data_IF_471532419466
#
_entry.id   IF_471532419466
#
_cell.length_a   1.000
_cell.length_b   1.000
_cell.length_c   1.000
_cell.angle_alpha   90.00
_cell.angle_beta   90.00
_cell.angle_gamma   90.00
#
_symmetry.space_group_name_H-M   'P 1'
#
loop_
_entity.id
_entity.type
_entity.pdbx_description
1 polymer ?
#
# COMPACT_ATOMS: atom_id res chain seq x y z
N UNK A 1 19.92 -5.50 71.80
CA UNK A 1 19.67 -4.65 70.55
C UNK A 1 20.16 -4.70 69.48
N UNK A 2 21.23 -5.62 69.15
CA UNK A 2 22.22 -5.52 68.47
C UNK A 2 21.48 -6.06 66.91
N UNK A 3 20.39 -7.04 66.94
CA UNK A 3 19.77 -7.78 65.69
C UNK A 3 18.44 -6.03 65.44
N UNK A 4 17.82 -4.96 66.38
CA UNK A 4 17.22 -4.19 65.86
C UNK A 4 17.79 -3.14 65.09
N UNK A 5 19.50 -2.93 65.26
CA UNK A 5 19.96 -2.15 64.32
C UNK A 5 20.24 -2.58 63.03
N UNK A 6 20.50 -3.87 62.74
CA UNK A 6 20.94 -4.74 62.14
C UNK A 6 19.98 -4.65 61.03
N UNK A 7 18.84 -5.21 61.47
CA UNK A 7 17.44 -5.32 60.72
C UNK A 7 16.68 -3.58 59.79
N UNK A 8 17.42 -2.70 60.92
CA UNK A 8 16.93 -1.37 60.36
C UNK A 8 17.80 -0.79 59.19
N UNK A 9 19.65 -1.16 58.80
CA UNK A 9 20.50 -0.65 58.29
C UNK A 9 19.68 -1.85 56.75
N UNK A 10 19.43 -3.23 57.09
CA UNK A 10 19.16 -4.04 56.02
C UNK A 10 18.15 -3.11 54.84
N UNK A 11 17.24 -2.91 56.24
CA UNK A 11 16.14 -1.97 55.26
C UNK A 11 16.21 -0.41 54.64
N UNK A 12 17.22 0.26 54.94
CA UNK A 12 17.65 1.66 54.34
C UNK A 12 18.19 0.84 53.65
N UNK A 13 19.26 0.04 53.38
CA UNK A 13 20.56 0.04 52.17
C UNK A 13 19.34 -0.91 50.88
N UNK A 14 18.08 -1.63 51.38
CA UNK A 14 17.41 -1.96 50.51
C UNK A 14 16.29 -0.53 49.80
N UNK A 15 16.37 0.08 50.47
CA UNK A 15 15.60 1.49 50.23
C UNK A 15 16.09 2.21 49.03
N UNK A 16 18.01 2.25 49.88
CA UNK A 16 18.37 3.06 49.02
C UNK A 16 18.42 2.17 47.51
N UNK A 17 18.99 0.74 47.45
CA UNK A 17 18.87 0.06 45.84
C UNK A 17 17.81 0.34 45.52
N UNK A 18 16.58 0.34 45.52
CA UNK A 18 15.14 0.10 45.09
C UNK A 18 15.52 1.81 44.51
N UNK A 19 15.86 2.61 45.51
CA UNK A 19 15.76 4.14 44.56
C UNK A 19 16.75 4.03 43.75
N UNK A 20 17.54 3.66 43.63
CA UNK A 20 19.12 3.96 42.37
C UNK A 20 18.15 2.98 41.45
N UNK A 21 17.33 1.69 41.64
CA UNK A 21 16.95 1.05 40.73
C UNK A 21 15.98 2.19 39.71
N UNK A 22 15.09 2.81 40.29
CA UNK A 22 13.83 3.46 40.17
C UNK A 22 14.61 4.55 39.40
N UNK A 23 15.68 5.26 39.57
CA UNK A 23 16.45 6.60 38.95
C UNK A 23 16.91 5.79 37.31
N UNK A 24 17.73 5.14 37.70
CA UNK A 24 17.92 4.19 36.39
C UNK A 24 17.39 4.03 35.22
N UNK A 25 16.02 3.52 35.80
CA UNK A 25 14.34 3.35 35.28
C UNK A 25 14.15 4.35 34.24
N UNK A 26 13.68 5.49 35.41
CA UNK A 26 13.41 7.15 34.79
C UNK A 26 14.63 7.58 34.14
N UNK A 27 15.98 7.29 34.09
CA UNK A 27 16.96 7.39 32.75
C UNK A 27 16.54 7.12 31.41
N UNK A 28 16.69 5.54 31.74
CA UNK A 28 16.53 5.38 30.23
C UNK A 28 15.15 5.77 29.96
N UNK A 29 13.97 6.05 30.41
CA UNK A 29 12.75 6.65 30.11
C UNK A 29 13.06 7.75 29.59
N UNK A 30 13.63 8.91 29.80
CA UNK A 30 13.99 10.10 29.55
C UNK A 30 15.45 10.21 28.37
N UNK A 31 16.19 9.24 28.34
CA UNK A 31 17.00 9.18 26.96
C UNK A 31 16.17 8.17 26.14
N UNK A 32 15.72 7.40 26.57
CA UNK A 32 14.69 6.61 24.91
C UNK A 32 13.56 7.09 24.48
N UNK A 33 12.63 8.36 25.60
CA UNK A 33 11.51 8.73 25.25
C UNK A 33 10.56 7.49 25.27
N UNK A 34 10.81 6.55 25.76
CA UNK A 34 9.30 5.45 26.20
C UNK A 34 9.37 4.92 27.22
N UNK A 35 8.02 5.08 27.84
CA UNK A 35 7.36 4.43 29.05
C UNK A 35 7.81 3.07 28.88
N UNK A 36 7.56 1.97 28.06
CA UNK A 36 7.14 1.08 27.92
C UNK A 36 8.53 0.65 27.38
N UNK A 37 9.81 0.04 28.58
CA UNK A 37 10.82 -0.70 27.14
C UNK A 37 10.87 -2.46 27.09
N UNK A 38 9.95 -2.86 28.48
CA UNK A 38 9.60 -3.84 28.33
C UNK A 38 8.27 -4.74 28.58
N UNK A 39 8.00 -5.75 28.02
CA UNK A 39 6.34 -6.26 28.33
C UNK A 39 6.33 -6.52 29.95
N UNK A 40 6.95 -6.70 30.95
CA UNK A 40 6.98 -6.42 32.08
C UNK A 40 6.71 -5.25 32.75
N UNK A 41 6.71 -4.17 31.93
CA UNK A 41 6.91 -2.54 32.28
C UNK A 41 4.90 -2.11 32.89
N UNK A 42 4.60 -2.99 31.71
CA UNK A 42 3.27 -2.46 31.30
C UNK A 42 2.52 -3.36 30.55
N UNK A 43 2.61 -4.88 30.87
CA UNK A 43 2.02 -6.26 30.28
C UNK A 43 0.53 -5.93 28.73
N UNK A 44 -0.57 -5.03 29.74
CA UNK A 44 -1.59 -4.67 28.58
C UNK A 44 -1.58 -4.04 28.11
N UNK A 45 -0.46 -2.63 27.70
CA UNK A 45 -0.56 -2.18 27.09
C UNK A 45 0.83 -2.39 26.17
N UNK A 46 1.62 -3.07 26.67
CA UNK A 46 2.64 -3.45 25.81
C UNK A 46 2.48 -4.59 24.72
N UNK A 47 1.09 -5.37 25.04
CA UNK A 47 0.23 -6.34 24.24
C UNK A 47 -0.67 -6.03 23.09
N UNK A 48 -1.26 -4.51 23.13
CA UNK A 48 -2.00 -4.07 22.27
C UNK A 48 -0.77 -2.49 21.40
N UNK A 49 0.44 -2.43 21.73
CA UNK A 49 1.10 -1.69 21.24
C UNK A 49 1.80 -2.84 20.12
N UNK A 50 2.01 -4.33 20.48
CA UNK A 50 1.92 -5.34 19.34
C UNK A 50 1.23 -5.79 18.40
N UNK A 51 0.03 -5.57 18.90
CA UNK A 51 -1.09 -5.78 17.87
C UNK A 51 -1.22 -4.27 16.64
N UNK A 52 -0.88 -3.24 17.43
CA UNK A 52 -0.61 -2.24 16.46
C UNK A 52 0.29 -2.42 15.76
N UNK A 53 1.35 -2.46 16.00
CA UNK A 53 2.45 -2.82 15.33
C UNK A 53 2.63 -3.76 13.93
N UNK A 54 1.39 -5.00 14.91
CA UNK A 54 1.62 -6.18 13.68
C UNK A 54 0.12 -5.03 12.35
N UNK A 55 -0.43 -4.30 13.18
CA UNK A 55 -1.23 -3.54 12.11
C UNK A 55 -0.91 -2.91 11.14
N UNK A 56 0.19 -1.97 11.51
CA UNK A 56 1.09 -0.91 10.89
C UNK A 56 1.97 -1.85 9.52
N UNK A 57 2.17 -2.70 9.93
CA UNK A 57 3.15 -3.85 9.39
C UNK A 57 2.34 -4.13 7.94
N UNK A 58 0.95 -5.03 8.41
CA UNK A 58 0.09 -5.40 7.27
C UNK A 58 -0.33 -4.24 6.46
N UNK A 59 -0.42 -2.52 7.33
CA UNK A 59 -0.80 -1.24 6.34
C UNK A 59 0.29 -0.86 5.26
N UNK A 60 1.47 -1.21 5.69
CA UNK A 60 2.86 -0.82 4.69
C UNK A 60 2.80 -2.03 3.66
N UNK A 61 2.58 -3.58 3.96
CA UNK A 61 2.55 -3.91 2.62
C UNK A 61 1.47 -3.62 1.92
N UNK A 62 0.45 -3.12 2.05
CA UNK A 62 -0.94 -2.84 1.20
C UNK A 62 -0.51 -1.59 0.42
N UNK A 63 -0.03 -0.59 1.64
CA UNK A 63 0.42 0.69 0.59
C UNK A 63 1.08 0.08 -0.23
N UNK A 64 2.16 -0.66 -0.31
CA UNK A 64 3.13 -1.13 -1.57
C UNK A 64 2.13 -1.63 -2.69
N UNK A 65 1.23 -2.77 -1.90
CA UNK A 65 0.44 -3.07 -3.16
C UNK A 65 -0.61 -1.88 -4.37
N UNK A 66 -0.61 -1.38 -2.95
CA UNK A 66 -1.55 -0.04 -4.21
C UNK A 66 -0.67 1.27 -4.59
N UNK A 67 0.72 1.32 -4.31
CA UNK A 67 1.84 2.16 -5.43
C UNK A 67 1.79 1.04 -6.56
N UNK A 68 1.52 -0.17 -6.14
CA UNK A 68 2.17 -1.21 -7.61
C UNK A 68 0.80 -0.94 -8.26
N UNK A 69 -0.52 -1.31 -8.45
CA UNK A 69 -1.79 -0.98 -8.64
C UNK A 69 -1.99 -0.03 -9.32
N UNK A 70 -1.57 1.48 -8.50
CA UNK A 70 -1.75 2.63 -9.23
C UNK A 70 -0.92 2.34 -10.37
N UNK A 71 0.30 2.19 -10.44
CA UNK A 71 0.96 2.04 -11.25
C UNK A 71 0.61 1.50 -12.77
N UNK A 72 0.27 0.30 -12.54
CA UNK A 72 -0.34 -0.74 -13.62
C UNK A 72 -1.63 -0.27 -13.73
N UNK A 73 -2.49 0.29 -13.05
CA UNK A 73 -3.98 0.86 -14.19
C UNK A 73 -3.46 2.28 -14.54
N UNK A 74 -2.62 3.07 -14.31
CA UNK A 74 -1.74 4.34 -14.90
C UNK A 74 -1.49 3.96 -16.41
N UNK A 75 -0.60 2.61 -16.44
CA UNK A 75 0.28 2.33 -17.58
C UNK A 75 -0.94 1.67 -18.78
N UNK A 76 -2.26 1.00 -17.88
CA UNK A 76 -3.25 0.20 -18.72
C UNK A 76 -4.35 1.40 -19.20
N UNK A 77 -4.44 2.46 -18.57
CA UNK A 77 -5.10 3.67 -18.94
C UNK A 77 -4.55 4.43 -20.33
N UNK A 78 -3.09 4.19 -20.11
CA UNK A 78 -2.46 4.80 -21.36
C UNK A 78 -2.32 4.06 -22.40
N UNK A 79 -2.18 2.44 -22.32
CA UNK A 79 -2.00 1.60 -23.38
C UNK A 79 -3.64 1.58 -23.90
N UNK A 80 -4.51 1.22 -23.54
CA UNK A 80 -6.11 1.79 -23.78
C UNK A 80 -6.27 2.80 -24.76
N UNK A 81 -5.82 3.79 -24.01
CA UNK A 81 -6.22 5.11 -25.20
C UNK A 81 -5.75 4.88 -26.30
N UNK A 82 -4.45 4.50 -26.30
CA UNK A 82 -3.84 4.11 -27.82
C UNK A 82 -4.85 2.96 -28.46
N UNK A 83 -5.01 2.06 -28.04
CA UNK A 83 -6.22 1.15 -28.51
C UNK A 83 -7.18 1.96 -29.22
N UNK A 84 -7.69 2.45 -28.49
CA UNK A 84 -8.80 3.35 -28.70
C UNK A 84 -8.98 3.81 -29.60
N UNK A 85 -7.82 4.65 -29.90
CA UNK A 85 -7.44 5.88 -31.06
C UNK A 85 -7.13 4.79 -32.08
N UNK A 86 -6.54 4.06 -32.40
CA UNK A 86 -6.87 2.53 -33.56
C UNK A 86 -7.61 1.80 -33.79
N UNK A 87 -8.54 1.97 -32.68
CA UNK A 87 -10.08 1.35 -33.16
C UNK A 87 -10.86 2.32 -33.81
N UNK A 88 -10.88 3.55 -33.54
CA UNK A 88 -11.46 4.54 -33.98
C UNK A 88 -10.61 4.87 -35.91
N UNK A 89 -10.05 4.81 -35.90
CA UNK A 89 -9.19 4.77 -36.75
C UNK A 89 -9.40 3.63 -38.56
N UNK A 90 -9.53 2.67 -37.35
CA UNK A 90 -9.71 1.38 -38.18
C UNK A 90 -11.70 1.84 -39.08
N UNK A 91 -12.19 2.10 -37.75
CA UNK A 91 -14.10 2.46 -37.96
C UNK A 91 -13.80 3.17 -39.00
N UNK A 92 -12.98 4.76 -39.07
CA UNK A 92 -13.32 5.56 -40.16
C UNK A 92 -12.62 4.44 -41.38
N UNK A 93 -11.91 3.96 -41.38
CA UNK A 93 -11.62 3.69 -42.52
C UNK A 93 -12.48 2.70 -43.23
N UNK A 94 -13.10 1.69 -42.23
CA UNK A 94 -13.79 1.20 -43.21
C UNK A 94 -14.85 1.78 -43.51
N UNK A 95 -15.60 2.46 -42.48
CA UNK A 95 -16.72 3.51 -42.70
C UNK A 95 -16.45 4.12 -44.24
N UNK A 96 -15.30 4.76 -44.41
CA UNK A 96 -14.88 5.63 -45.52
C UNK A 96 -15.22 4.76 -46.87
N UNK A 97 -14.84 2.98 -46.43
CA UNK A 97 -14.80 1.90 -47.80
C UNK A 97 -16.13 1.68 -47.94
N UNK A 98 -16.63 1.73 -47.21
CA UNK A 98 -18.37 1.19 -47.47
C UNK A 98 -18.77 2.01 -48.58
N UNK A 99 -18.59 3.24 -49.07
CA UNK A 99 -18.60 3.61 -50.22
C UNK A 99 -18.13 3.25 -51.50
N UNK A 100 -19.44 2.72 -52.11
CA UNK A 100 -19.17 1.11 -53.16
C UNK A 100 -18.31 2.08 -54.43
N UNK A 101 -17.72 3.25 -54.61
CA UNK A 101 -17.63 4.09 -55.81
C UNK A 101 -15.96 4.10 -55.44
N UNK A 102 -15.07 3.43 -54.52
CA UNK A 102 -13.79 3.56 -54.73
C UNK A 102 -12.96 2.39 -55.36
N UNK A 103 -11.85 3.19 -56.01
CA UNK A 103 -11.56 1.95 -57.30
C UNK A 103 -10.57 0.70 -56.55
N UNK A 104 -10.29 -0.25 -57.05
CA UNK A 104 -9.80 -1.19 -56.44
C UNK A 104 -8.46 -1.24 -55.43
N UNK A 105 -7.66 -0.45 -56.24
CA UNK A 105 -6.60 0.11 -55.93
C UNK A 105 -6.41 1.07 -54.44
N UNK A 106 -7.53 1.97 -54.11
CA UNK A 106 -7.86 2.34 -53.07
C UNK A 106 -7.91 1.41 -51.89
N UNK A 107 -9.03 0.45 -52.49
CA UNK A 107 -9.42 -0.63 -51.65
C UNK A 107 -8.16 -1.29 -50.95
N UNK A 108 -7.39 -1.85 -51.99
CA UNK A 108 -6.34 -2.76 -51.71
C UNK A 108 -5.47 -1.74 -50.47
N UNK A 109 -5.57 -0.31 -50.53
CA UNK A 109 -4.49 0.76 -49.67
C UNK A 109 -5.01 0.28 -48.09
N UNK A 110 -6.27 0.71 -48.14
CA UNK A 110 -7.18 0.60 -46.93
C UNK A 110 -6.89 -0.68 -46.41
N UNK A 111 -6.73 -1.67 -47.24
CA UNK A 111 -7.23 -3.49 -46.48
C UNK A 111 -5.57 -3.53 -45.72
N UNK A 112 -4.42 -2.75 -46.58
CA UNK A 112 -3.01 -2.90 -46.09
C UNK A 112 -3.17 -1.76 -44.68
N UNK A 113 -3.35 -0.78 -44.61
CA UNK A 113 -3.67 -0.09 -43.61
C UNK A 113 -4.64 -0.60 -42.15
N UNK A 114 -5.49 -1.01 -42.48
CA UNK A 114 -6.15 -1.71 -41.22
C UNK A 114 -5.52 -2.85 -40.69
N UNK A 115 -4.70 -3.85 -41.65
CA UNK A 115 -3.92 -5.22 -41.06
C UNK A 115 -2.65 -4.70 -40.35
N UNK A 116 -2.19 -3.32 -40.79
CA UNK A 116 -1.16 -2.81 -40.17
C UNK A 116 -2.15 -2.37 -38.48
N UNK A 117 -2.87 -1.91 -38.64
CA UNK A 117 -3.43 -1.34 -37.66
C UNK A 117 -3.90 -2.71 -36.54
N UNK A 118 -4.14 -3.60 -37.40
CA UNK A 118 -4.68 -4.80 -36.51
C UNK A 118 -3.59 -5.44 -36.01
N UNK A 119 -2.55 -5.38 -36.36
CA UNK A 119 -1.22 -5.79 -35.87
C UNK A 119 -0.50 -5.07 -35.05
N UNK A 120 -1.09 -3.97 -34.67
CA UNK A 120 -0.33 -2.74 -33.88
C UNK A 120 -0.91 -3.19 -32.42
N UNK A 121 -2.84 -3.38 -32.02
CA UNK A 121 -3.42 -4.01 -31.73
C UNK A 121 -2.78 -5.40 -30.80
N UNK A 122 -2.87 -6.05 -31.63
CA UNK A 122 -1.87 -7.24 -30.97
C UNK A 122 -0.85 -7.60 -30.24
N UNK A 123 0.40 -6.37 -30.56
CA UNK A 123 1.60 -5.70 -30.31
C UNK A 123 0.89 -5.24 -28.86
N UNK A 124 -0.06 -4.22 -28.63
CA UNK A 124 -0.98 -3.66 -27.77
C UNK A 124 -1.68 -4.60 -26.50
N UNK A 125 -1.74 -5.61 -27.08
CA UNK A 125 -2.22 -6.49 -26.24
C UNK A 125 -1.19 -7.62 -25.41
N UNK A 126 -0.38 -7.23 -25.85
CA UNK A 126 0.98 -8.12 -25.89
C UNK A 126 1.97 -7.12 -24.72
N UNK A 127 1.73 -6.40 -24.07
CA UNK A 127 2.37 -4.88 -23.55
C UNK A 127 2.59 -5.60 -22.27
N UNK A 128 4.36 -5.56 -21.94
CA UNK A 128 4.95 -5.48 -20.80
C UNK A 128 4.11 -4.48 -19.51
N UNK A 129 4.32 -4.95 -18.59
CA UNK A 129 4.88 -4.18 -17.51
C UNK A 129 5.80 -3.60 -16.90
N UNK A 130 6.00 -2.44 -16.14
CA UNK A 130 7.18 -2.44 -15.75
C UNK A 130 7.66 -3.10 -14.89
N UNK A 131 6.87 -4.58 -14.58
CA UNK A 131 7.75 -5.61 -13.48
C UNK A 131 8.26 -6.67 -14.50
N UNK A 132 8.15 -6.44 -15.58
CA UNK A 132 8.98 -7.24 -16.86
C UNK A 132 7.74 -8.56 -16.93
N UNK A 133 6.35 -8.35 -16.56
CA UNK A 133 5.43 -9.35 -16.96
C UNK A 133 3.91 -8.45 -17.47
N UNK A 134 3.11 -9.56 -18.25
CA UNK A 134 2.07 -9.22 -18.97
C UNK A 134 1.57 -8.12 -18.26
N UNK A 135 1.00 -7.43 -19.07
CA UNK A 135 0.22 -6.10 -18.21
C UNK A 135 -1.23 -6.33 -18.53
N UNK A 136 -1.63 -7.07 -19.60
CA UNK A 136 -3.08 -7.97 -19.39
C UNK A 136 -2.80 -9.44 -18.95
N UNK A 137 -2.88 -9.94 -17.75
CA UNK A 137 -3.23 -11.26 -17.43
C UNK A 137 -4.05 -11.84 -18.85
N UNK A 138 -3.39 -13.23 -19.19
CA UNK A 138 -3.48 -14.04 -20.54
C UNK A 138 -4.89 -15.34 -19.67
N UNK A 139 -4.90 -14.91 -18.41
CA UNK A 139 -5.75 -16.10 -18.02
C UNK A 139 -6.92 -15.35 -16.55
N UNK A 140 -6.41 -16.11 -15.72
CA UNK A 140 -6.85 -15.68 -14.58
C UNK A 140 -6.59 -14.23 -13.94
N UNK A 141 -7.58 -13.03 -13.67
CA UNK A 141 -6.73 -11.78 -13.77
C UNK A 141 -6.38 -11.87 -11.81
N UNK A 142 -5.06 -10.90 -12.14
CA UNK A 142 -4.01 -10.90 -10.82
C UNK A 142 -4.99 -10.51 -9.63
N UNK A 143 -5.04 -11.26 -8.50
CA UNK A 143 -5.77 -10.64 -7.74
C UNK A 143 -4.77 -10.06 -6.56
N UNK A 144 -4.85 -8.57 -5.91
CA UNK A 144 -4.15 -7.87 -5.30
C UNK A 144 -5.00 -7.89 -3.81
N UNK A 145 -4.21 -8.25 -2.61
CA UNK A 145 -4.77 -7.45 -1.52
C UNK A 145 -4.29 -6.10 -0.80
N UNK A 146 -5.13 -4.98 -0.76
CA UNK A 146 -5.42 -3.76 -0.06
C UNK A 146 -5.57 -3.39 1.27
N UNK A 147 -6.64 -4.32 1.58
CA UNK A 147 -6.78 -4.32 3.41
C UNK A 147 -7.45 -5.65 3.13
N UNK A 148 -7.74 -5.95 4.89
CA UNK A 148 -8.39 -7.46 4.78
C UNK A 148 -9.31 -8.16 4.29
N UNK A 149 -10.56 -6.87 4.05
CA UNK A 149 -11.68 -7.06 2.69
C UNK A 149 -11.03 -6.72 1.52
N UNK A 150 -10.44 -6.22 0.90
CA UNK A 150 -9.87 -5.73 -0.15
C UNK A 150 -9.26 -6.38 -0.69
N UNK A 151 -10.18 -7.57 -1.83
CA UNK A 151 -9.06 -8.46 -2.58
C UNK A 151 -9.90 -7.85 -3.93
N UNK A 152 -8.70 -7.48 -4.92
CA UNK A 152 -9.62 -7.18 -6.46
C UNK A 152 -8.19 -7.23 -7.45
N UNK A 153 -8.51 -6.95 -8.54
CA UNK A 153 -7.32 -7.15 -9.98
C UNK A 153 -7.45 -5.90 -10.04
N UNK A 154 -6.20 -5.34 -9.98
CA UNK A 154 -6.49 -3.61 -10.72
C UNK A 154 -6.71 -3.51 -11.79
N UNK A 155 -6.11 -4.16 -12.79
CA UNK A 155 -6.21 -4.47 -13.84
C UNK A 155 -6.96 -5.73 -14.72
N UNK A 156 -8.12 -5.63 -15.54
CA UNK A 156 -8.87 -7.13 -15.73
C UNK A 156 -7.55 -7.67 -16.87
N UNK A 157 -8.47 -8.87 -17.14
CA UNK A 157 -7.54 -9.70 -18.36
C UNK A 157 -7.70 -8.90 -19.31
N UNK A 158 -6.62 -9.64 -20.40
CA UNK A 158 -6.62 -9.50 -21.99
C UNK A 158 -7.89 -9.63 -22.63
N UNK A 159 -8.53 -10.15 -22.56
CA UNK A 159 -9.72 -11.00 -22.96
C UNK A 159 -11.20 -10.16 -22.60
N UNK A 160 -11.07 -9.99 -20.94
CA UNK A 160 -12.04 -8.87 -20.39
C UNK A 160 -11.47 -7.47 -21.77
N UNK A 161 -10.67 -7.12 -22.12
CA UNK A 161 -10.35 -5.90 -22.37
C UNK A 161 -10.79 -5.99 -24.12
N UNK A 162 -10.17 -6.38 -24.75
CA UNK A 162 -9.82 -7.21 -26.21
C UNK A 162 -10.99 -7.49 -26.81
N UNK A 163 -11.29 -8.93 -25.98
CA UNK A 163 -12.27 -9.32 -26.98
C UNK A 163 -13.76 -9.08 -26.80
N UNK A 164 -14.50 -9.24 -28.14
CA UNK A 164 -15.95 -8.79 -28.13
C UNK A 164 -16.59 -9.97 -29.58
N UNK A 165 -17.62 -10.46 -28.93
CA UNK A 165 -18.75 -11.49 -29.53
C UNK A 165 -17.86 -12.13 -30.34
N UNK A 166 -16.58 -12.68 -29.15
CA UNK A 166 -15.77 -14.21 -29.23
C UNK A 166 -14.91 -13.97 -29.85
N UNK A 167 -14.44 -12.95 -30.85
CA UNK A 167 -12.95 -12.49 -31.13
C UNK A 167 -12.33 -11.12 -30.58
N UNK A 168 -10.81 -11.42 -31.06
CA UNK A 168 -10.36 -10.17 -30.68
C UNK A 168 -10.40 -8.78 -31.42
N UNK A 169 -10.28 -7.59 -31.10
CA UNK A 169 -10.20 -6.32 -31.56
C UNK A 169 -9.32 -6.35 -32.88
N UNK A 170 -8.23 -6.65 -32.51
CA UNK A 170 -7.42 -6.95 -33.59
C UNK A 170 -8.17 -7.64 -35.07
N UNK A 171 -8.58 -8.92 -34.35
CA UNK A 171 -9.26 -9.79 -35.39
C UNK A 171 -10.34 -9.33 -36.20
N UNK A 172 -11.47 -8.47 -35.09
CA UNK A 172 -12.53 -7.43 -36.32
C UNK A 172 -11.68 -6.77 -37.03
N UNK A 173 -10.66 -6.18 -36.85
CA UNK A 173 -10.37 -5.45 -38.14
C UNK A 173 -9.54 -6.14 -39.02
N UNK A 174 -8.65 -7.25 -38.82
CA UNK A 174 -8.29 -8.24 -39.84
C UNK A 174 -9.44 -8.45 -40.77
N UNK A 175 -10.83 -8.67 -40.15
CA UNK A 175 -12.02 -9.44 -40.75
C UNK A 175 -12.17 -7.71 -41.89
N UNK A 176 -12.35 -6.97 -41.09
CA UNK A 176 -12.61 -5.81 -41.84
C UNK A 176 -11.58 -4.94 -43.02
N UNK A 177 -10.53 -5.36 -43.05
CA UNK A 177 -9.66 -5.53 -44.10
C UNK A 177 -9.87 -6.33 -45.27
N UNK A 178 -9.89 -7.64 -44.79
CA UNK A 178 -9.92 -9.05 -46.13
C UNK A 178 -11.37 -8.53 -46.46
N UNK A 179 -12.79 -8.12 -46.22
CA UNK A 179 -13.95 -7.88 -46.73
C UNK A 179 -13.70 -6.30 -47.55
N UNK A 180 -12.93 -5.50 -47.51
CA UNK A 180 -12.86 -4.23 -48.11
C UNK A 180 -11.86 -4.80 -48.83
N UNK A 181 -10.55 -5.58 -49.25
CA UNK A 181 -9.82 -6.21 -50.14
C UNK A 181 -10.57 -6.62 -51.07
N UNK A 182 -11.69 -7.40 -50.70
CA UNK A 182 -12.66 -8.63 -51.59
C UNK A 182 -13.75 -7.60 -52.04
N UNK A 183 -14.09 -6.22 -52.02
CA UNK A 183 -14.93 -5.41 -52.03
C UNK A 183 -16.13 -5.89 -51.95
N UNK A 184 -16.80 -6.64 -50.68
CA UNK A 184 -17.99 -7.61 -50.55
C UNK A 184 -18.34 -6.31 -49.12
N UNK A 185 -19.92 -5.50 -49.93
CA UNK A 185 -20.17 -4.75 -48.97
C UNK A 185 -21.06 -5.32 -48.13
N UNK A 186 -21.64 -6.18 -47.90
CA UNK A 186 -21.90 -7.25 -46.95
C UNK A 186 -21.35 -7.39 -45.85
N UNK A 187 -20.02 -8.20 -46.28
CA UNK A 187 -19.75 -8.51 -45.37
C UNK A 187 -18.40 -6.72 -44.44
N UNK A 188 -18.42 -5.87 -45.35
CA UNK A 188 -18.07 -4.78 -44.77
C UNK A 188 -19.33 -4.27 -43.62
N UNK A 189 -20.46 -4.07 -44.21
CA UNK A 189 -21.43 -3.87 -43.31
C UNK A 189 -21.71 -4.64 -41.91
N UNK A 190 -21.33 -6.03 -41.94
CA UNK A 190 -21.31 -6.90 -40.58
C UNK A 190 -19.75 -6.11 -39.81
N UNK A 191 -18.61 -6.14 -40.80
CA UNK A 191 -17.61 -5.92 -39.97
C UNK A 191 -17.17 -4.43 -39.34
N UNK A 192 -17.94 -3.32 -39.54
CA UNK A 192 -18.02 -2.39 -38.86
C UNK A 192 -19.49 -2.30 -37.33
N UNK A 193 -19.89 -2.87 -37.81
CA UNK A 193 -21.16 -3.69 -36.63
C UNK A 193 -19.87 -4.73 -35.34
N UNK A 194 -18.95 -4.65 -35.89
CA UNK A 194 -18.34 -5.56 -35.04
C UNK A 194 -17.17 -5.04 -34.48
N UNK A 195 -17.03 -4.21 -35.33
CA UNK A 195 -15.67 -2.67 -34.82
C UNK A 195 -16.39 -2.13 -33.46
N UNK A 196 -17.87 -1.29 -34.42
CA UNK A 196 -18.48 -0.55 -32.99
C UNK A 196 -18.55 -1.62 -31.60
N UNK A 197 -19.25 -3.11 -31.63
CA UNK A 197 -18.91 -3.62 -30.79
C UNK A 197 -17.84 -3.50 -30.26
N UNK A 198 -16.19 -3.65 -30.70
CA UNK A 198 -14.97 -3.88 -30.30
C UNK A 198 -14.72 -2.53 -29.56
N UNK A 199 -14.97 -1.35 -30.01
CA UNK A 199 -15.25 -0.13 -29.72
C UNK A 199 -15.99 0.30 -27.60
N UNK A 200 -17.01 -0.29 -28.17
CA UNK A 200 -18.06 -0.33 -26.80
C UNK A 200 -17.58 -1.09 -25.53
N UNK A 201 -17.06 -1.73 -25.94
CA UNK A 201 -16.05 -3.17 -25.17
C UNK A 201 -14.69 -2.22 -24.50
N UNK A 202 -13.89 -1.91 -25.27
CA UNK A 202 -12.85 -1.12 -24.62
C UNK A 202 -13.16 0.26 -24.04
N UNK A 203 -14.09 0.82 -24.18
CA UNK A 203 -14.95 1.98 -23.32
C UNK A 203 -15.15 1.39 -22.33
N UNK A 204 -15.76 -0.02 -22.15
CA UNK A 204 -16.68 -0.37 -20.97
C UNK A 204 -15.24 -0.84 -20.28
N UNK A 205 -14.06 -1.08 -20.45
CA UNK A 205 -12.82 -1.85 -20.05
C UNK A 205 -12.16 -0.90 -19.43
N UNK A 206 -12.12 0.26 -20.15
CA UNK A 206 -11.56 1.63 -19.61
C UNK A 206 -12.01 2.08 -18.80
N UNK A 207 -13.76 2.57 -18.61
CA UNK A 207 -14.44 2.87 -17.14
C UNK A 207 -13.98 1.61 -16.36
N UNK A 208 -14.12 0.41 -16.74
CA UNK A 208 -13.71 -0.50 -15.01
C UNK A 208 -12.48 0.21 -14.98
N UNK A 209 -11.09 -0.05 -15.73
CA UNK A 209 -10.11 0.61 -14.92
C UNK A 209 -9.96 1.99 -14.14
N UNK A 210 -10.70 3.07 -14.89
CA UNK A 210 -10.97 4.25 -14.15
C UNK A 210 -11.89 4.22 -13.09
N UNK A 211 -12.57 3.14 -12.31
CA UNK A 211 -13.26 2.98 -11.28
C UNK A 211 -12.44 1.94 -10.25
N UNK A 212 -11.72 1.15 -10.98
CA UNK A 212 -10.42 0.84 -9.74
C UNK A 212 -9.41 1.45 -9.17
N UNK A 213 -8.99 2.81 -10.86
CA UNK A 213 -8.01 3.61 -10.18
C UNK A 213 -8.59 4.49 -9.47
N UNK A 214 -9.60 4.73 -9.02
CA UNK A 214 -10.65 6.04 -7.53
C UNK A 214 -10.71 5.06 -6.68
N UNK A 215 -10.83 3.69 -6.76
CA UNK A 215 -11.03 2.53 -5.62
C UNK A 215 -9.43 2.76 -5.07
N UNK A 216 -8.66 2.37 -5.58
CA UNK A 216 -7.24 2.63 -4.87
C UNK A 216 -7.12 3.89 -4.44
N UNK A 217 -7.59 4.87 -4.24
CA UNK A 217 -7.27 6.14 -4.24
C UNK A 217 -8.03 6.93 -2.90
N UNK A 218 -9.08 5.97 -2.74
CA UNK A 218 -9.91 6.35 -1.31
C UNK A 218 -9.41 5.13 -0.64
N UNK A 219 -8.62 3.84 -1.53
CA UNK A 219 -8.68 2.64 -0.41
C UNK A 219 -6.84 3.51 0.49
N UNK A 220 -6.16 4.00 -0.24
CA UNK A 220 -4.87 5.06 0.31
C UNK A 220 -5.44 6.14 1.26
N UNK A 221 -6.12 6.73 1.16
CA UNK A 221 -6.42 7.61 1.99
C UNK A 221 -7.47 6.89 3.20
N UNK A 222 -7.98 6.42 2.99
CA UNK A 222 -8.25 5.67 4.38
C UNK A 222 -7.36 5.11 5.12
N UNK A 223 -6.30 4.40 4.64
CA UNK A 223 -4.89 3.58 4.99
C UNK A 223 -4.03 4.77 5.37
N UNK A 224 -3.75 5.70 5.34
CA UNK A 224 -2.96 7.11 5.42
C UNK A 224 -3.91 7.74 7.09
N UNK A 225 -5.42 7.56 6.90
CA UNK A 225 -5.96 8.10 8.00
C UNK A 225 -5.64 7.37 9.59
N UNK A 226 -6.02 5.43 9.09
CA UNK A 226 -5.72 4.93 9.94
C UNK A 226 -4.35 4.94 10.48
N UNK A 227 -3.32 5.26 9.38
CA UNK A 227 -1.64 5.32 9.93
C UNK A 227 -1.48 5.93 11.30
N UNK A 228 -2.37 7.54 11.00
CA UNK A 228 -2.35 8.79 11.61
C UNK A 228 -2.73 8.14 13.18
N UNK A 229 -3.88 7.19 13.06
CA UNK A 229 -4.51 6.83 14.62
C UNK A 229 -3.62 5.55 15.07
N UNK A 230 -3.42 5.03 14.14
CA UNK A 230 -2.42 3.98 15.01
C UNK A 230 -0.90 4.61 15.81
N UNK A 231 -0.35 5.27 14.79
CA UNK A 231 0.65 6.20 14.99
C UNK A 231 0.49 6.71 16.64
N UNK A 232 -0.85 7.60 16.89
CA UNK A 232 -1.35 8.29 17.39
C UNK A 232 -1.56 7.47 18.82
N UNK A 233 -2.24 6.83 18.73
CA UNK A 233 -2.62 5.15 19.70
C UNK A 233 -1.54 4.89 20.32
N UNK A 234 -0.51 4.29 19.54
CA UNK A 234 1.15 3.59 19.96
C UNK A 234 1.53 4.97 20.80
N UNK A 235 1.47 6.12 20.54
CA UNK A 235 2.41 7.51 21.06
C UNK A 235 1.96 7.06 22.01
N UNK A 236 0.18 7.44 22.88
CA UNK A 236 0.29 7.47 23.95
C UNK A 236 -0.04 6.71 24.64
N UNK A 237 0.32 5.34 24.13
CA UNK A 237 0.58 3.77 24.75
C UNK A 237 2.25 4.00 25.38
N UNK A 238 2.93 3.92 24.37
CA UNK A 238 4.50 3.94 24.44
C UNK A 238 5.72 5.34 24.91
N UNK A 239 5.14 6.51 24.69
CA UNK A 239 5.77 7.67 25.17
C UNK A 239 6.05 7.74 25.86
N UNK A 240 6.85 8.42 26.63
CA UNK A 240 7.41 9.30 28.20
C UNK A 240 6.79 10.47 27.90
N UNK A 241 6.57 10.94 29.03
CA UNK A 241 5.69 12.41 29.22
C UNK A 241 7.11 12.88 29.48
N UNK A 242 7.73 13.82 29.16
CA UNK A 242 9.18 13.61 29.28
C UNK A 242 9.76 14.85 30.24
N UNK A 243 9.03 16.16 31.03
CA UNK A 243 8.98 17.17 31.74
C UNK A 243 8.35 16.38 32.97
N UNK A 244 7.26 15.74 33.28
CA UNK A 244 7.21 14.60 33.93
C UNK A 244 8.04 13.82 34.44
N UNK A 245 8.83 13.16 33.60
CA UNK A 245 10.05 12.11 33.87
C UNK A 245 11.41 12.54 34.48
N UNK A 246 11.03 13.87 33.75
CA UNK A 246 12.87 14.96 34.25
C UNK A 246 12.49 15.17 35.71
N UNK A 247 11.21 15.76 36.05
CA UNK A 247 10.94 16.74 37.30
C UNK A 247 10.78 14.78 38.30
N UNK A 248 10.19 14.11 37.79
CA UNK A 248 10.50 12.15 38.98
C UNK A 248 11.84 12.61 39.16
N UNK A 249 13.24 12.14 38.14
CA UNK A 249 14.34 11.99 38.04
C UNK A 249 14.85 12.83 39.06
N UNK A 250 14.47 14.50 38.71
CA UNK A 250 15.47 15.10 39.82
C UNK A 250 15.06 14.75 41.32
N UNK A 251 13.43 14.80 41.54
CA UNK A 251 12.85 14.22 43.03
C UNK A 251 13.52 13.31 43.37
N UNK A 252 13.16 11.75 42.77
CA UNK A 252 14.44 10.70 43.51
C UNK A 252 15.58 10.96 43.52
N UNK A 253 16.53 11.93 42.61
CA UNK A 253 18.02 12.08 43.38
C UNK A 253 18.15 12.63 44.31
N UNK A 254 17.84 13.82 44.33
CA UNK A 254 17.47 14.98 46.08
C UNK A 254 16.87 13.40 47.05
N UNK A 255 16.28 13.06 46.53
CA UNK A 255 15.83 12.14 47.55
C UNK A 255 16.87 11.06 47.91
N UNK A 256 17.90 10.38 46.78
CA UNK A 256 18.55 9.40 47.48
C UNK A 256 20.17 10.23 47.98
N UNK A 257 20.18 11.55 47.64
CA UNK A 257 21.23 12.05 48.50
C UNK A 257 20.93 12.61 49.83
N UNK A 258 19.91 12.70 49.93
CA UNK A 258 19.33 13.24 51.56
C UNK A 258 19.13 11.82 52.03
N UNK A 259 18.34 10.67 51.66
CA UNK A 259 18.80 8.83 52.14
C UNK A 259 20.37 8.73 52.86
N UNK A 260 21.23 8.65 51.58
CA UNK A 260 22.50 8.67 51.45
C UNK A 260 23.16 9.59 52.95
N UNK A 261 22.72 11.05 52.81
CA UNK A 261 23.12 12.15 53.96
C UNK A 261 22.91 11.56 55.67
N UNK A 262 21.36 11.30 55.49
CA UNK A 262 21.01 10.82 56.58
C UNK A 262 21.34 9.41 57.26
N UNK A 263 22.11 8.43 56.28
CA UNK A 263 22.15 7.15 56.69
C UNK A 263 23.78 7.66 57.21
N UNK A 264 24.94 8.29 56.86
CA UNK A 264 25.80 8.44 57.10
C UNK A 264 25.80 9.55 58.39
N UNK A 265 25.02 9.81 59.02
CA UNK A 265 24.87 10.93 59.84
C UNK A 265 24.43 10.28 61.00
N UNK A 266 23.74 9.24 60.72
CA UNK A 266 23.10 8.60 61.57
C UNK A 266 23.86 6.93 62.15
N UNK A 267 25.26 6.46 61.15
CA UNK A 267 26.11 5.34 61.10
C UNK A 267 27.44 5.96 62.00
N UNK A 268 27.68 7.68 62.14
CA UNK A 268 28.67 7.86 62.49
C UNK A 268 28.26 8.40 64.12
N UNK A 269 26.99 8.73 64.54
CA UNK A 269 26.06 8.33 65.75
C UNK A 269 26.37 6.69 66.82
N UNK A 270 26.46 5.88 66.17
CA UNK A 270 25.96 4.44 66.62
C UNK A 270 27.81 3.84 66.81
N UNK A 271 28.50 4.66 65.97
CA UNK A 271 29.98 3.66 66.24
C UNK A 271 30.51 5.05 67.11
N UNK A 272 30.49 5.77 67.86
CA UNK A 272 30.72 7.22 68.82
C UNK A 272 30.27 6.31 70.54
N UNK A 273 28.54 5.67 69.65
CA UNK A 273 28.16 5.31 70.99
C UNK A 273 28.48 4.06 71.70
N UNK A 274 29.17 3.18 70.70
CA UNK A 274 30.04 1.76 70.88
C UNK A 274 31.23 1.94 71.66
N UNK A 275 31.76 2.99 71.10
CA UNK A 275 33.40 3.49 71.67
C UNK A 275 33.22 4.14 73.11
N UNK A 276 32.86 4.94 73.46
CA UNK A 276 32.36 5.56 74.94
C UNK A 276 31.57 4.88 75.99
#
# INVERSE_FOLDING_TARGET
>A
MINATGNRMTREIAGQSRLAQDIAQTQIQVSTGKRIQRASDDPVAATRVAALRTTQANAVAWGINMNVARTLTAQAEGVLKTASDLLGRANELALSASNGTLAVADRAAISLELSAIADELDGIGATESSLGEPLFATGSARLMRFDNDALFAPVPTRAALFDSGGQTAAQHVRDAASAIGAGNSAAIATSLTALDGAIDQLATAQAQIGINAARLDRLAEAHAERGITIAAERSSLEDTDLPTAIARLNAQSITLEAAQAAFARINRRTLFDILG
#
